data_IF_990712480802
#
_entry.id   IF_990712480802
#
_cell.length_a   1.000
_cell.length_b   1.000
_cell.length_c   1.000
_cell.angle_alpha   90.00
_cell.angle_beta   90.00
_cell.angle_gamma   90.00
#
_symmetry.space_group_name_H-M   'P 1'
#
loop_
_entity.id
_entity.type
_entity.pdbx_description
1 polymer ?
#
# COMPACT_ATOMS: atom_id res chain seq x y z
N UNK A 1 -44.98 -14.19 -55.51
CA UNK A 1 -44.04 -13.41 -56.34
C UNK A 1 -42.85 -13.33 -55.09
N UNK A 2 -41.72 -14.20 -55.36
CA UNK A 2 -40.11 -13.72 -54.78
C UNK A 2 -39.85 -13.06 -54.87
N UNK A 3 -38.98 -11.71 -53.90
CA UNK A 3 -37.91 -11.44 -54.45
C UNK A 3 -36.91 -12.09 -53.10
N UNK A 4 -35.84 -12.37 -53.64
CA UNK A 4 -34.82 -12.51 -52.78
C UNK A 4 -33.24 -11.53 -53.13
N UNK A 5 -33.15 -10.93 -51.59
CA UNK A 5 -32.32 -10.06 -51.34
C UNK A 5 -30.94 -10.36 -51.33
N UNK A 6 -30.16 -10.71 -52.04
CA UNK A 6 -28.67 -11.30 -52.21
C UNK A 6 -28.00 -10.12 -51.34
N UNK A 7 -27.30 -10.79 -50.40
CA UNK A 7 -26.54 -9.82 -49.16
C UNK A 7 -24.61 -10.13 -50.13
N UNK A 8 -24.56 -8.84 -50.48
CA UNK A 8 -23.17 -9.14 -50.67
C UNK A 8 -22.37 -8.97 -49.93
N UNK A 9 -21.59 -10.34 -49.53
CA UNK A 9 -20.36 -10.27 -48.31
C UNK A 9 -19.44 -9.51 -49.10
N UNK A 10 -19.36 -8.36 -48.31
CA UNK A 10 -17.61 -7.41 -48.92
C UNK A 10 -16.59 -7.86 -47.76
N UNK A 11 -15.45 -8.50 -48.81
CA UNK A 11 -14.51 -9.06 -48.38
C UNK A 11 -13.43 -7.50 -47.72
N UNK A 12 -13.31 -7.48 -46.16
CA UNK A 12 -12.81 -6.51 -45.51
C UNK A 12 -11.22 -6.81 -45.52
N UNK A 13 -10.79 -7.36 -46.12
CA UNK A 13 -9.51 -7.91 -45.83
C UNK A 13 -8.58 -7.55 -46.58
N UNK A 14 -8.46 -7.68 -47.11
CA UNK A 14 -7.04 -6.57 -48.68
C UNK A 14 -7.03 -5.17 -48.54
N UNK A 15 -6.56 -4.64 -47.42
CA UNK A 15 -5.84 -3.46 -46.91
C UNK A 15 -4.76 -3.53 -45.70
N UNK A 16 -4.41 -4.33 -45.92
CA UNK A 16 -2.67 -4.45 -44.79
C UNK A 16 -1.65 -4.38 -45.51
N UNK A 17 -0.81 -3.10 -45.43
CA UNK A 17 0.42 -2.37 -45.81
C UNK A 17 1.69 -3.54 -45.55
N UNK A 18 2.14 -4.03 -46.06
CA UNK A 18 3.55 -4.90 -45.93
C UNK A 18 4.90 -4.22 -45.38
N UNK A 19 4.59 -3.49 -43.96
CA UNK A 19 5.99 -2.88 -43.71
C UNK A 19 6.09 -3.71 -42.23
N UNK A 20 6.00 -4.77 -41.92
CA UNK A 20 6.66 -4.92 -40.35
C UNK A 20 8.16 -5.60 -40.95
N UNK A 21 9.12 -4.80 -41.01
CA UNK A 21 10.58 -5.13 -41.25
C UNK A 21 10.87 -5.67 -39.80
N UNK A 22 10.80 -7.36 -39.79
CA UNK A 22 11.15 -7.80 -38.88
C UNK A 22 12.20 -7.29 -37.91
N UNK A 23 12.31 -7.76 -36.65
CA UNK A 23 13.45 -7.13 -35.78
C UNK A 23 14.55 -8.11 -35.80
N UNK A 24 14.28 -9.24 -36.37
CA UNK A 24 15.15 -10.06 -36.51
C UNK A 24 16.28 -9.14 -38.15
N UNK A 25 15.81 -8.44 -39.02
CA UNK A 25 16.51 -8.05 -40.01
C UNK A 25 17.33 -6.96 -39.57
N UNK A 26 16.67 -6.04 -38.71
CA UNK A 26 17.04 -5.10 -37.98
C UNK A 26 18.30 -5.36 -37.12
N UNK A 27 18.61 -6.55 -36.81
CA UNK A 27 19.67 -7.14 -35.56
C UNK A 27 20.54 -7.56 -36.58
N UNK A 28 20.59 -8.39 -38.18
CA UNK A 28 21.29 -9.30 -38.75
C UNK A 28 21.82 -7.39 -39.75
N UNK A 29 21.40 -6.44 -39.80
CA UNK A 29 22.24 -5.37 -40.54
C UNK A 29 23.04 -4.41 -39.55
N UNK A 30 22.70 -4.42 -38.09
CA UNK A 30 23.74 -4.61 -36.88
C UNK A 30 24.66 -5.06 -36.58
N UNK A 31 24.52 -6.27 -36.88
CA UNK A 31 25.60 -7.41 -37.12
C UNK A 31 26.62 -7.39 -38.01
N UNK A 32 26.29 -7.38 -39.12
CA UNK A 32 26.91 -6.89 -40.60
C UNK A 32 27.92 -5.14 -39.99
N UNK A 33 27.30 -4.66 -39.47
CA UNK A 33 28.23 -3.21 -39.03
C UNK A 33 29.17 -3.48 -38.22
N UNK A 34 28.84 -4.04 -37.15
CA UNK A 34 29.99 -4.85 -35.68
C UNK A 34 31.08 -5.60 -36.54
N UNK A 35 31.08 -6.17 -37.32
CA UNK A 35 31.87 -7.12 -38.26
C UNK A 35 33.09 -6.30 -38.33
N UNK A 36 33.40 -5.04 -38.96
CA UNK A 36 34.24 -4.10 -39.21
C UNK A 36 35.07 -3.73 -38.01
N UNK A 37 34.54 -3.24 -36.75
CA UNK A 37 35.00 -3.30 -35.08
C UNK A 37 35.81 -4.21 -34.91
N UNK A 38 35.43 -5.66 -34.64
CA UNK A 38 35.14 -6.56 -34.10
C UNK A 38 36.85 -7.35 -34.39
N UNK A 39 37.85 -7.15 -35.74
CA UNK A 39 38.49 -7.03 -35.82
C UNK A 39 39.94 -6.60 -35.35
N UNK A 40 39.95 -5.52 -34.80
CA UNK A 40 40.92 -4.56 -33.75
C UNK A 40 40.44 -5.41 -32.02
N UNK A 41 39.47 -5.78 -31.81
CA UNK A 41 38.92 -5.78 -30.07
C UNK A 41 39.84 -6.98 -29.98
N UNK A 42 39.53 -8.49 -30.89
CA UNK A 42 39.78 -9.61 -31.37
C UNK A 42 41.29 -9.87 -30.61
N UNK A 43 42.76 -8.62 -31.08
CA UNK A 43 43.76 -9.11 -30.52
C UNK A 43 43.84 -8.75 -29.08
N UNK A 44 43.43 -8.59 -28.54
CA UNK A 44 43.35 -8.33 -27.05
C UNK A 44 42.57 -9.27 -26.38
N UNK A 45 41.62 -10.36 -26.83
CA UNK A 45 41.32 -10.84 -25.92
C UNK A 45 41.88 -12.09 -26.50
N UNK A 46 42.50 -12.97 -26.93
CA UNK A 46 43.36 -13.94 -27.15
C UNK A 46 44.35 -13.99 -25.36
N UNK A 47 44.43 -12.88 -25.16
CA UNK A 47 45.47 -13.14 -23.96
C UNK A 47 44.52 -13.13 -22.73
N UNK A 48 43.13 -12.77 -22.79
CA UNK A 48 42.38 -13.20 -21.82
C UNK A 48 41.54 -14.87 -22.14
N UNK A 49 42.20 -15.19 -22.90
CA UNK A 49 41.18 -15.99 -22.74
C UNK A 49 42.00 -17.63 -22.50
N UNK A 50 43.97 -17.28 -22.07
CA UNK A 50 44.52 -18.46 -21.31
C UNK A 50 44.70 -18.18 -20.13
N UNK A 51 44.04 -17.27 -19.32
CA UNK A 51 43.44 -17.64 -18.34
C UNK A 51 42.36 -18.55 -17.82
N UNK A 52 42.68 -19.68 -17.28
CA UNK A 52 42.01 -21.16 -16.99
C UNK A 52 40.86 -20.60 -16.26
N UNK A 53 39.85 -20.61 -16.72
CA UNK A 53 38.48 -20.09 -16.42
C UNK A 53 38.08 -21.17 -15.82
N UNK A 54 38.26 -21.73 -15.02
CA UNK A 54 37.73 -23.06 -14.19
C UNK A 54 35.89 -22.37 -14.04
N UNK A 55 35.12 -22.74 -15.36
CA UNK A 55 33.41 -22.84 -15.20
C UNK A 55 33.15 -23.71 -14.39
N UNK A 56 32.71 -23.27 -13.29
CA UNK A 56 32.04 -24.46 -11.87
C UNK A 56 30.72 -25.22 -13.06
N UNK A 57 31.19 -26.08 -12.48
CA UNK A 57 30.07 -27.05 -13.01
C UNK A 57 28.43 -27.00 -12.61
N UNK A 58 27.62 -27.02 -14.28
CA UNK A 58 26.29 -26.37 -14.34
C UNK A 58 25.55 -26.56 -13.20
N UNK A 59 25.85 -27.27 -11.91
CA UNK A 59 24.69 -27.99 -11.11
C UNK A 59 25.38 -27.15 -10.06
N UNK A 60 26.22 -26.39 -9.72
CA UNK A 60 26.69 -25.42 -8.81
C UNK A 60 25.98 -23.67 -9.13
N UNK A 61 26.10 -24.03 -10.25
CA UNK A 61 25.31 -22.76 -10.82
C UNK A 61 23.74 -22.45 -10.07
N UNK A 62 23.30 -23.75 -11.12
CA UNK A 62 21.66 -24.10 -10.74
C UNK A 62 21.34 -23.82 -9.25
N UNK A 63 22.43 -24.70 -8.18
CA UNK A 63 22.27 -24.74 -6.93
C UNK A 63 22.39 -23.16 -6.24
N UNK A 64 23.29 -22.50 -6.63
CA UNK A 64 23.77 -21.12 -6.10
C UNK A 64 22.18 -20.12 -6.42
N UNK A 65 21.85 -20.41 -7.38
CA UNK A 65 20.75 -19.34 -7.94
C UNK A 65 20.05 -19.93 -7.26
N UNK A 66 19.19 -20.97 -6.75
CA UNK A 66 17.92 -21.56 -6.00
C UNK A 66 17.93 -21.22 -4.78
N UNK A 67 19.30 -21.22 -4.14
CA UNK A 67 19.71 -20.71 -2.94
C UNK A 67 19.44 -19.27 -2.90
N UNK A 68 20.10 -18.69 -3.68
CA UNK A 68 19.86 -17.20 -4.17
C UNK A 68 18.29 -16.83 -4.10
N UNK A 69 17.38 -17.28 -5.12
CA UNK A 69 15.96 -17.39 -5.10
C UNK A 69 15.72 -17.58 -3.64
N UNK A 70 15.73 -18.64 -2.91
CA UNK A 70 14.63 -18.89 -1.70
C UNK A 70 15.49 -18.12 -0.10
N UNK A 71 16.86 -17.48 -0.64
CA UNK A 71 16.60 -16.86 0.27
C UNK A 71 16.13 -14.98 0.41
N UNK A 72 15.93 -14.76 -1.05
CA UNK A 72 15.54 -13.53 -1.33
C UNK A 72 13.74 -13.48 -0.93
N UNK A 73 13.39 -14.67 -0.89
CA UNK A 73 11.65 -15.36 -0.86
C UNK A 73 11.65 -15.13 0.66
N UNK A 74 13.04 -15.10 1.92
CA UNK A 74 12.43 -15.54 2.59
C UNK A 74 13.06 -14.37 3.46
N UNK A 75 13.69 -13.32 3.12
CA UNK A 75 13.52 -12.14 3.62
C UNK A 75 12.73 -11.45 3.17
N UNK A 76 11.93 -11.66 1.90
CA UNK A 76 11.04 -10.92 1.86
C UNK A 76 9.84 -11.26 2.77
N UNK A 77 9.64 -12.58 3.23
CA UNK A 77 8.29 -12.90 3.95
C UNK A 77 8.76 -12.80 5.46
N UNK A 78 9.85 -12.56 5.65
CA UNK A 78 10.22 -11.86 6.73
C UNK A 78 9.95 -9.93 6.85
N UNK A 79 10.52 -9.46 6.26
CA UNK A 79 10.18 -8.22 5.60
C UNK A 79 8.70 -7.77 5.83
N UNK A 80 7.64 -9.02 5.33
CA UNK A 80 6.49 -8.31 4.98
C UNK A 80 5.87 -8.89 6.32
N UNK A 81 6.35 -9.78 7.45
CA UNK A 81 6.23 -10.07 8.44
C UNK A 81 6.51 -8.95 9.69
N UNK A 82 7.23 -8.52 9.37
CA UNK A 82 7.83 -7.21 10.33
C UNK A 82 6.69 -6.07 10.08
N UNK A 83 6.60 -5.98 8.89
CA UNK A 83 5.69 -5.03 8.42
C UNK A 83 4.02 -4.77 8.94
N UNK A 84 3.83 -6.27 8.53
CA UNK A 84 2.58 -6.39 9.08
C UNK A 84 2.27 -6.20 10.82
N UNK A 85 3.17 -7.16 11.60
CA UNK A 85 3.39 -7.16 12.92
C UNK A 85 3.33 -4.75 13.70
N UNK A 86 4.27 -4.38 12.73
CA UNK A 86 4.26 -2.52 12.44
C UNK A 86 3.12 -2.23 12.69
N UNK A 87 2.21 -2.51 11.51
CA UNK A 87 1.27 -1.96 11.12
C UNK A 87 0.20 -2.11 12.02
N UNK A 88 0.01 -3.11 12.47
CA UNK A 88 -1.24 -3.86 13.33
C UNK A 88 -0.69 -3.56 14.81
N UNK A 89 -0.02 -2.70 15.19
CA UNK A 89 0.45 -2.41 16.43
C UNK A 89 -0.63 -1.01 17.07
N UNK A 90 -1.38 -1.58 18.24
CA UNK A 90 -2.61 -0.40 18.77
C UNK A 90 -1.67 0.44 19.32
N UNK A 91 -1.87 1.91 18.92
CA UNK A 91 -1.85 2.80 19.61
C UNK A 91 -2.42 3.24 20.50
N UNK A 92 -3.79 3.31 20.35
CA UNK A 92 -4.65 3.34 21.57
C UNK A 92 -5.64 3.01 21.07
N UNK A 93 -6.63 2.52 22.49
CA UNK A 93 -8.01 2.28 22.20
C UNK A 93 -9.42 2.63 23.48
N UNK A 94 -10.01 2.92 22.77
CA UNK A 94 -11.14 3.21 24.37
C UNK A 94 -12.39 2.48 23.47
N UNK A 95 -13.40 2.75 24.56
CA UNK A 95 -14.71 1.89 24.36
C UNK A 95 -15.56 2.81 25.14
N UNK A 96 -17.02 3.00 24.89
CA UNK A 96 -17.75 3.68 24.80
C UNK A 96 -18.53 3.05 26.62
N UNK A 97 -19.34 4.36 27.03
CA UNK A 97 -19.25 3.96 28.70
C UNK A 97 -20.60 3.05 28.63
N UNK A 98 -20.43 2.23 29.46
CA UNK A 98 -21.94 1.61 30.08
C UNK A 98 -22.36 2.35 31.64
N UNK A 99 -23.65 2.21 31.57
CA UNK A 99 -25.03 2.23 31.18
C UNK A 99 -25.40 3.33 29.86
N UNK A 100 -24.88 4.15 29.79
CA UNK A 100 -24.74 4.89 28.56
C UNK A 100 -25.62 4.55 26.88
N UNK A 101 -24.47 3.47 26.56
CA UNK A 101 -25.02 2.44 25.63
C UNK A 101 -24.99 0.75 26.59
N UNK A 102 -26.17 0.12 26.35
CA UNK A 102 -26.36 -1.30 26.40
C UNK A 102 -25.00 -1.73 25.75
N UNK A 103 -24.52 -1.70 24.11
CA UNK A 103 -24.04 -2.27 23.54
C UNK A 103 -22.69 -1.46 23.56
N UNK A 104 -21.85 -1.16 23.99
CA UNK A 104 -20.33 -0.19 24.28
C UNK A 104 -19.52 -0.46 22.66
N UNK A 105 -19.63 0.30 22.11
CA UNK A 105 -19.00 0.44 21.28
C UNK A 105 -17.45 0.98 21.05
N UNK A 106 -16.38 0.69 20.43
CA UNK A 106 -14.89 0.75 20.83
C UNK A 106 -14.46 1.52 19.78
N UNK A 107 -13.36 2.01 19.68
CA UNK A 107 -12.52 2.88 18.38
C UNK A 107 -11.38 2.30 18.86
N UNK A 108 -10.45 1.21 17.79
CA UNK A 108 -8.64 0.98 17.59
C UNK A 108 -8.02 1.95 16.50
N UNK A 109 -7.12 2.31 17.40
CA UNK A 109 -6.20 3.35 16.18
C UNK A 109 -5.29 2.11 16.52
N UNK A 110 -4.61 1.61 15.47
CA UNK A 110 -3.33 1.34 14.83
C UNK A 110 -2.68 2.20 14.14
N UNK A 111 -0.79 1.68 13.41
CA UNK A 111 -0.56 2.37 12.78
C UNK A 111 -0.87 2.80 11.71
N UNK A 112 -1.66 2.37 11.05
CA UNK A 112 -2.18 2.60 9.60
C UNK A 112 -3.84 2.54 9.18
N UNK A 113 -4.38 2.30 10.11
CA UNK A 113 -5.83 2.62 10.32
C UNK A 113 -6.55 2.75 11.29
N UNK A 114 -7.60 3.44 11.14
CA UNK A 114 -8.71 3.59 12.54
C UNK A 114 -9.74 2.37 12.65
N UNK A 115 -10.09 1.94 13.49
CA UNK A 115 -11.26 0.59 13.59
C UNK A 115 -12.51 0.73 14.06
N UNK A 116 -13.41 1.33 13.75
CA UNK A 116 -14.70 1.13 14.84
C UNK A 116 -15.92 0.08 15.00
N UNK A 117 -16.01 -0.22 16.19
CA UNK A 117 -16.16 -1.52 15.93
C UNK A 117 -17.85 -0.83 16.76
N UNK A 118 -18.89 -0.40 16.07
CA UNK A 118 -20.41 -0.50 16.38
C UNK A 118 -21.16 -1.80 16.67
N UNK A 119 -21.33 -2.07 17.82
CA UNK A 119 -22.54 -3.06 18.16
C UNK A 119 -23.95 -2.38 18.37
N UNK A 120 -24.76 -2.98 17.56
CA UNK A 120 -26.22 -3.08 17.51
C UNK A 120 -26.82 -3.43 18.42
N UNK A 121 -26.23 -4.95 18.70
CA UNK A 121 -27.19 -5.84 19.56
C UNK A 121 -25.57 -7.17 19.95
N UNK A 122 -26.22 -7.91 20.65
CA UNK A 122 -25.44 -9.33 21.88
C UNK A 122 -24.65 -9.67 20.54
N UNK A 123 -24.93 -10.24 19.40
CA UNK A 123 -25.00 -11.24 18.27
C UNK A 123 -24.42 -10.42 17.24
N UNK A 124 -24.23 -9.16 17.14
CA UNK A 124 -24.54 -8.04 15.70
C UNK A 124 -23.70 -7.09 16.26
N UNK A 125 -22.23 -6.87 15.71
CA UNK A 125 -21.60 -5.97 15.75
C UNK A 125 -21.23 -5.56 13.90
N UNK A 126 -20.97 -4.08 13.69
CA UNK A 126 -20.47 -3.73 12.46
C UNK A 126 -18.69 -2.71 12.40
N UNK A 127 -17.89 -3.79 12.27
CA UNK A 127 -17.07 -3.38 11.98
C UNK A 127 -16.02 -2.86 10.94
N UNK A 128 -15.97 -0.86 11.08
CA UNK A 128 -16.08 -0.07 9.97
C UNK A 128 -14.17 0.21 10.33
N UNK A 129 -13.74 0.41 9.12
CA UNK A 129 -11.57 0.88 9.32
C UNK A 129 -11.89 1.36 7.74
N UNK A 130 -11.25 3.01 8.62
CA UNK A 130 -10.55 3.86 7.52
C UNK A 130 -9.00 3.50 7.96
N UNK A 131 -8.00 4.07 6.43
CA UNK A 131 -7.41 4.23 6.38
C UNK A 131 -6.43 5.77 6.87
N UNK A 132 -5.85 6.24 7.90
CA UNK A 132 -5.35 7.95 8.38
C UNK A 132 -5.58 8.30 7.33
N UNK A 133 -4.99 7.94 5.92
CA UNK A 133 -4.48 8.88 4.49
C UNK A 133 -6.23 9.52 3.77
N UNK A 134 -7.42 8.32 4.45
CA UNK A 134 -8.51 8.57 4.08
C UNK A 134 -9.40 9.67 4.86
N UNK A 135 -8.56 9.96 6.18
CA UNK A 135 -9.62 10.75 6.95
C UNK A 135 -9.31 11.96 6.68
N UNK A 136 -10.60 12.89 6.41
CA UNK A 136 -10.08 14.29 6.28
C UNK A 136 -10.04 15.16 7.71
N UNK A 137 -11.10 14.58 8.53
CA UNK A 137 -11.21 15.71 9.52
C UNK A 137 -12.03 14.60 10.91
N UNK A 138 -11.64 15.16 12.07
CA UNK A 138 -11.91 14.81 13.24
C UNK A 138 -12.33 15.59 14.46
N UNK A 139 -13.75 15.84 14.60
CA UNK A 139 -14.47 16.30 15.49
C UNK A 139 -14.57 15.79 17.02
N UNK A 140 -14.46 16.69 18.17
CA UNK A 140 -14.60 16.08 19.44
C UNK A 140 -15.86 17.23 19.80
N UNK A 141 -17.28 15.93 20.50
CA UNK A 141 -17.77 17.33 20.76
C UNK A 141 -17.82 16.75 22.53
N UNK A 142 -18.04 17.82 23.32
CA UNK A 142 -16.72 17.90 24.97
C UNK A 142 -18.16 18.57 25.76
N UNK A 143 -19.17 17.24 26.80
CA UNK A 143 -19.39 17.13 27.72
C UNK A 143 -18.84 17.68 28.80
N UNK A 144 -19.76 17.51 29.87
CA UNK A 144 -19.23 17.61 31.31
C UNK A 144 -18.16 16.36 31.87
N UNK A 145 -19.35 15.49 31.28
CA UNK A 145 -18.75 13.93 31.67
C UNK A 145 -18.26 12.95 30.53
N UNK A 146 -19.21 13.13 29.58
CA UNK A 146 -18.54 12.48 28.29
C UNK A 146 -17.97 13.47 27.34
N UNK A 147 -17.46 12.60 26.13
CA UNK A 147 -17.41 12.87 24.75
C UNK A 147 -18.27 12.24 23.72
N UNK A 148 -18.20 13.08 22.57
CA UNK A 148 -18.08 12.28 21.52
C UNK A 148 -17.46 12.13 20.04
N UNK A 149 -16.91 11.40 19.51
CA UNK A 149 -16.31 11.78 18.50
C UNK A 149 -16.73 11.59 17.39
N UNK A 150 -16.39 12.39 15.92
CA UNK A 150 -17.31 12.57 14.53
C UNK A 150 -15.71 12.32 14.06
N UNK A 151 -15.91 11.25 12.79
CA UNK A 151 -14.38 11.09 11.90
C UNK A 151 -15.47 11.29 10.76
N UNK A 152 -14.84 12.20 9.80
CA UNK A 152 -15.27 12.30 8.48
C UNK A 152 -14.04 12.07 7.46
N UNK A 153 -14.68 10.79 7.24
CA UNK A 153 -13.41 10.22 6.21
C UNK A 153 -14.14 9.87 4.76
N UNK A 154 -13.03 10.15 3.68
CA UNK A 154 -13.61 9.72 2.28
C UNK A 154 -13.51 8.05 2.10
N UNK A 155 -14.19 7.88 1.62
CA UNK A 155 -14.89 6.57 0.50
C UNK A 155 -15.46 6.75 -0.23
N UNK A 156 -14.43 5.85 -1.39
CA UNK A 156 -15.29 5.79 -2.98
C UNK A 156 -15.89 7.31 -3.35
N UNK A 157 -15.20 8.43 -3.14
CA UNK A 157 -15.52 9.42 -3.80
C UNK A 157 -17.02 10.11 -2.93
N UNK A 158 -17.06 9.49 -1.68
CA UNK A 158 -18.36 10.11 -0.70
C UNK A 158 -17.91 10.44 0.59
N UNK A 159 -18.19 11.57 1.01
CA UNK A 159 -17.48 11.69 2.66
C UNK A 159 -18.85 11.07 3.20
N UNK A 160 -18.55 10.17 4.12
CA UNK A 160 -19.21 9.71 5.20
C UNK A 160 -18.56 10.25 6.40
N UNK A 161 -19.31 10.33 7.48
CA UNK A 161 -19.12 11.26 8.84
C UNK A 161 -19.58 10.12 9.86
N UNK A 162 -19.04 9.50 10.38
CA UNK A 162 -19.12 8.66 11.46
C UNK A 162 -18.56 9.06 12.52
N UNK A 163 -20.22 9.07 13.45
CA UNK A 163 -20.29 9.70 15.01
C UNK A 163 -20.01 8.34 15.77
N UNK A 164 -19.48 8.40 17.35
CA UNK A 164 -19.93 7.36 17.93
C UNK A 164 -19.62 8.51 19.13
N UNK A 165 -20.99 8.52 20.30
CA UNK A 165 -20.98 9.12 21.64
C UNK A 165 -20.84 8.18 23.18
N UNK A 166 -20.51 9.02 23.93
CA UNK A 166 -20.38 8.61 25.16
C UNK A 166 -19.11 7.69 25.46
N UNK A 167 -18.25 8.25 25.04
CA UNK A 167 -16.83 8.56 25.55
C UNK A 167 -16.44 9.21 26.44
N UNK A 168 -15.37 8.44 27.63
CA UNK A 168 -14.99 9.57 28.50
C UNK A 168 -14.42 10.80 28.25
N UNK A 169 -15.25 11.90 29.04
CA UNK A 169 -14.41 13.46 27.99
C UNK A 169 -12.99 13.25 27.84
N UNK A 170 -12.04 12.91 28.94
CA UNK A 170 -10.57 12.99 28.54
C UNK A 170 -10.39 11.86 27.43
N UNK A 171 -10.68 10.91 27.27
CA UNK A 171 -10.39 9.79 26.44
C UNK A 171 -10.97 10.45 24.85
N UNK A 172 -12.17 11.22 24.92
CA UNK A 172 -12.41 11.76 23.49
C UNK A 172 -11.37 12.37 23.49
N UNK A 173 -11.26 13.20 24.35
CA UNK A 173 -10.41 14.58 23.65
C UNK A 173 -8.52 14.28 23.39
N UNK A 174 -8.29 12.82 24.27
CA UNK A 174 -7.34 12.29 23.50
C UNK A 174 -7.33 11.66 22.42
N UNK A 175 -8.33 11.09 21.63
CA UNK A 175 -8.44 10.16 21.03
C UNK A 175 -8.23 11.22 19.64
N UNK A 176 -9.33 11.97 20.15
CA UNK A 176 -8.91 13.45 18.93
C UNK A 176 -7.87 13.91 18.53
N UNK A 177 -7.19 14.33 19.55
CA UNK A 177 -5.42 14.71 19.30
C UNK A 177 -5.10 13.99 18.69
N UNK A 178 -4.76 12.20 18.86
CA UNK A 178 -4.05 11.36 18.71
C UNK A 178 -4.17 11.11 16.90
N UNK A 179 -5.90 11.05 16.84
CA UNK A 179 -5.96 10.81 15.26
C UNK A 179 -5.80 12.23 14.56
N UNK A 180 -5.77 13.00 15.26
CA UNK A 180 -5.48 14.43 14.44
C UNK A 180 -4.18 14.85 13.67
N UNK A 181 -3.38 14.68 15.12
CA UNK A 181 -2.28 15.06 15.00
C UNK A 181 -1.50 13.67 13.84
N UNK A 182 -2.10 12.45 13.77
CA UNK A 182 -1.40 11.38 12.44
C UNK A 182 -2.07 11.64 11.28
N UNK A 183 -3.33 12.40 11.42
CA UNK A 183 -3.46 13.08 9.96
C UNK A 183 -2.80 14.11 9.54
N UNK A 184 -1.83 15.22 10.63
CA UNK A 184 -1.80 16.10 10.23
C UNK A 184 0.15 15.31 9.70
N UNK A 185 0.74 14.31 10.73
CA UNK A 185 1.80 13.55 10.19
C UNK A 185 1.72 13.25 8.74
N UNK A 186 0.88 12.76 8.48
CA UNK A 186 0.81 11.80 7.21
C UNK A 186 0.45 12.29 6.07
N UNK A 187 -0.17 13.71 6.29
CA UNK A 187 -0.07 14.90 5.20
C UNK A 187 0.96 15.53 4.80
N UNK A 188 2.02 15.72 5.94
CA UNK A 188 3.34 16.11 5.70
C UNK A 188 4.75 15.22 5.40
N UNK A 189 3.85 13.98 5.11
CA UNK A 189 4.57 13.22 5.02
C UNK A 189 6.24 12.74 6.09
N UNK A 190 5.40 12.96 7.82
CA UNK A 190 6.73 12.53 7.95
C UNK A 190 7.17 11.22 8.09
N UNK A 191 8.00 10.62 8.36
CA UNK A 191 8.28 9.18 8.74
C UNK A 191 8.24 8.98 10.18
N UNK A 192 7.00 8.66 10.83
CA UNK A 192 6.60 8.14 11.82
C UNK A 192 6.92 6.10 12.20
N UNK A 193 8.00 5.70 11.09
CA UNK A 193 8.06 4.27 11.35
C UNK A 193 9.50 3.98 12.20
N UNK A 194 10.44 4.91 12.49
CA UNK A 194 10.96 4.83 13.36
C UNK A 194 11.59 5.18 14.68
N UNK A 195 9.64 5.84 15.19
CA UNK A 195 9.53 5.82 16.50
C UNK A 195 9.10 4.83 17.39
N UNK A 196 9.01 5.03 18.81
CA UNK A 196 8.76 4.17 19.23
C UNK A 196 7.23 4.11 19.37
N UNK A 197 6.40 3.30 20.37
CA UNK A 197 5.12 3.52 20.45
C UNK A 197 4.75 4.96 21.18
N UNK A 198 5.45 4.99 22.16
CA UNK A 198 5.35 5.95 23.25
C UNK A 198 5.92 7.23 22.83
N UNK A 199 6.75 7.17 22.22
CA UNK A 199 7.45 8.86 21.43
C UNK A 199 6.10 8.96 20.12
N UNK A 200 5.89 8.01 19.33
CA UNK A 200 5.12 8.08 18.34
C UNK A 200 3.60 9.02 19.10
N UNK A 201 3.27 8.66 20.31
CA UNK A 201 2.25 8.95 20.93
C UNK A 201 2.10 10.47 21.25
N UNK A 202 3.11 10.50 22.10
CA UNK A 202 3.61 11.97 22.41
C UNK A 202 3.83 13.11 21.25
N UNK A 203 4.07 12.34 20.07
CA UNK A 203 4.58 13.45 18.88
C UNK A 203 3.32 13.77 18.18
N UNK A 204 2.45 12.77 18.42
CA UNK A 204 0.55 12.96 17.88
C UNK A 204 0.05 13.63 18.67
N UNK A 205 0.33 13.45 19.88
CA UNK A 205 -0.98 14.46 20.50
C UNK A 205 -0.18 16.15 20.39
N UNK A 206 1.35 16.12 20.36
CA UNK A 206 1.96 17.21 20.59
C UNK A 206 1.19 18.00 18.82
N UNK A 207 1.46 17.43 17.49
CA UNK A 207 0.61 17.55 16.24
C UNK A 207 -1.11 17.83 16.50
N UNK A 208 -1.29 17.20 17.31
CA UNK A 208 -3.11 17.39 17.22
C UNK A 208 -3.81 17.95 18.02
N UNK A 209 -2.83 19.19 19.17
CA UNK A 209 -3.29 19.71 20.12
C UNK A 209 -3.50 21.13 19.72
N UNK A 210 -4.79 21.45 19.47
CA UNK A 210 -5.56 22.42 18.94
C UNK A 210 -4.75 24.01 19.62
N UNK A 211 -3.62 24.52 18.67
CA UNK A 211 -2.95 25.53 19.08
C UNK A 211 -4.47 27.01 19.28
N UNK A 212 -5.93 26.81 19.43
CA UNK A 212 -6.55 27.96 19.51
C UNK A 212 -6.95 27.78 20.85
N UNK A 213 -6.18 28.99 21.31
CA UNK A 213 -6.40 29.88 22.76
C UNK A 213 -6.97 31.25 21.79
#
# INVERSE_FOLDING_TARGET
MKDEESIETNNLFDSVPPTRTSTYDLLIRQSKKLGSVATKAFGGLKNFLNQDIVIPPAEDIMTSFAQAKHRKTLEQAQNLRKAVKESSEVLASARTVFPMTLFPDSIILDRSKVTIVKRDFFWTARVISFQIEDILNVECGVGPFFGSLTIASRVMSTIDHFQINYFWRDEAIFLKQLIQGYVIAKHNNFDTSQLTKEEMIETLIGLGEDTGR
#
